data_IF_166658672512
#
_entry.id   IF_166658672512
#
_cell.length_a   1.000
_cell.length_b   1.000
_cell.length_c   1.000
_cell.angle_alpha   90.00
_cell.angle_beta   90.00
_cell.angle_gamma   90.00
#
_symmetry.space_group_name_H-M   'P 1'
#
loop_
_entity.id
_entity.type
_entity.pdbx_description
1 polymer ?
#
# COMPACT_ATOMS: atom_id res chain seq x y z
N UNK A 1 4.14 10.03 9.53
CA UNK A 1 5.36 9.17 9.73
C UNK A 1 4.99 8.28 11.11
N UNK A 2 3.97 8.46 11.90
CA UNK A 2 3.94 7.84 13.25
C UNK A 2 2.96 6.02 12.87
N UNK A 3 2.46 6.13 11.81
CA UNK A 3 1.12 5.39 11.78
C UNK A 3 1.94 4.30 10.04
N UNK A 4 1.91 5.04 9.53
CA UNK A 4 2.43 4.67 8.50
C UNK A 4 3.07 2.84 8.48
N UNK A 5 4.53 3.30 9.25
CA UNK A 5 5.72 2.64 9.14
C UNK A 5 5.06 1.09 10.06
N UNK A 6 4.22 1.20 10.96
CA UNK A 6 3.81 0.25 12.09
C UNK A 6 2.31 -0.56 11.16
N UNK A 7 1.41 0.25 10.81
CA UNK A 7 -0.46 0.03 10.33
C UNK A 7 -0.36 -0.37 8.87
N UNK A 8 0.04 0.52 8.27
CA UNK A 8 0.18 0.72 6.31
C UNK A 8 -0.10 -0.75 6.28
N UNK A 9 0.87 -1.63 6.18
CA UNK A 9 0.97 -3.02 5.03
C UNK A 9 0.75 -4.00 5.92
N UNK A 10 0.55 -3.74 7.47
CA UNK A 10 -0.53 -4.92 8.87
C UNK A 10 -2.01 -4.83 8.15
N UNK A 11 -2.42 -3.83 8.55
CA UNK A 11 -3.82 -3.59 7.99
C UNK A 11 -4.40 -3.59 6.61
N UNK A 12 -3.68 -3.61 5.94
CA UNK A 12 -3.63 -4.17 4.58
C UNK A 12 -3.64 -5.39 3.91
N UNK A 13 -2.73 -6.34 4.61
CA UNK A 13 -2.62 -7.86 4.47
C UNK A 13 -3.73 -8.60 5.54
N UNK A 14 -4.26 -7.57 6.28
CA UNK A 14 -5.16 -8.16 7.39
C UNK A 14 -6.46 -8.05 6.47
N UNK A 15 -6.70 -7.09 5.64
CA UNK A 15 -8.10 -6.53 4.85
C UNK A 15 -7.70 -7.76 3.93
N UNK A 16 -6.85 -8.30 2.77
CA UNK A 16 -6.89 -8.78 1.84
C UNK A 16 -6.89 -10.34 2.35
N UNK A 17 -6.30 -10.64 3.22
CA UNK A 17 -6.43 -12.20 4.04
C UNK A 17 -7.73 -12.58 5.15
N UNK A 18 -8.43 -11.68 5.27
CA UNK A 18 -9.82 -12.21 5.85
C UNK A 18 -11.18 -12.22 5.12
N UNK A 19 -10.96 -11.12 4.00
CA UNK A 19 -11.76 -11.53 3.02
C UNK A 19 -11.25 -12.41 1.74
N UNK A 20 -10.57 -13.16 1.81
CA UNK A 20 -9.80 -13.24 0.49
C UNK A 20 -10.07 -12.29 -0.86
N UNK A 21 -9.64 -11.37 -0.66
CA UNK A 21 -9.26 -10.15 -1.92
C UNK A 21 -8.08 -9.93 -2.24
N UNK A 22 -8.12 -9.32 -3.70
CA UNK A 22 -6.95 -8.05 -4.21
C UNK A 22 -6.88 -7.24 -3.15
N UNK A 23 -6.29 -6.57 -2.48
CA UNK A 23 -6.39 -5.22 -1.92
C UNK A 23 -5.32 -4.02 -2.50
N UNK A 24 -5.38 -3.14 -2.73
CA UNK A 24 -4.93 -2.27 -3.15
C UNK A 24 -4.80 -1.17 -2.35
N UNK A 25 -4.01 -0.32 -1.74
CA UNK A 25 -3.27 0.40 -0.92
C UNK A 25 -3.12 1.54 -2.05
N UNK A 26 -3.63 2.88 -1.97
CA UNK A 26 -3.04 4.04 -2.54
C UNK A 26 -3.16 4.93 -1.90
N UNK A 27 -1.89 5.62 -1.85
CA UNK A 27 -1.40 6.82 -1.49
C UNK A 27 -0.40 7.89 -1.89
N UNK A 28 -0.94 9.14 -1.63
CA UNK A 28 -0.13 10.40 -2.31
C UNK A 28 1.64 10.27 -2.13
N UNK A 29 2.29 10.11 -2.98
CA UNK A 29 3.75 10.51 -3.01
C UNK A 29 3.90 11.53 -1.84
N UNK A 30 5.24 11.21 -1.09
CA UNK A 30 5.26 12.11 0.04
C UNK A 30 5.62 13.52 0.07
N UNK A 31 5.02 14.48 0.38
CA UNK A 31 5.60 15.41 0.05
C UNK A 31 6.01 16.10 1.74
N UNK A 32 6.99 16.72 1.73
CA UNK A 32 7.22 16.90 3.62
C UNK A 32 7.16 18.73 4.28
N UNK A 33 6.47 19.36 2.97
CA UNK A 33 5.95 20.85 2.73
C UNK A 33 4.57 20.94 3.10
N UNK A 34 3.89 20.01 2.91
CA UNK A 34 2.64 19.56 3.00
C UNK A 34 2.03 19.70 4.38
N UNK A 35 0.81 20.08 4.42
CA UNK A 35 -0.03 20.37 5.93
C UNK A 35 0.21 19.22 6.28
N UNK A 36 0.07 17.78 5.69
CA UNK A 36 -0.19 16.50 6.03
C UNK A 36 0.84 15.70 5.72
N UNK A 37 2.03 15.09 6.15
CA UNK A 37 2.95 14.38 5.08
C UNK A 37 2.28 13.06 5.17
N UNK A 38 2.30 12.53 4.33
CA UNK A 38 1.74 11.32 3.80
C UNK A 38 2.91 10.23 3.94
N UNK A 39 2.17 8.88 4.04
CA UNK A 39 3.00 7.80 4.09
C UNK A 39 4.04 7.47 2.83
N UNK A 40 2.76 7.28 1.83
CA UNK A 40 3.53 7.16 0.33
C UNK A 40 3.08 5.36 0.27
N UNK A 41 3.74 4.54 -0.26
CA UNK A 41 4.47 3.37 -0.43
C UNK A 41 2.81 2.01 -0.61
N UNK A 42 2.25 2.99 -1.91
CA UNK A 42 1.41 2.20 -2.79
C UNK A 42 1.75 0.57 -3.10
N UNK A 43 0.58 0.10 -2.66
CA UNK A 43 0.95 -1.61 -2.40
C UNK A 43 -0.26 -2.25 -3.08
N UNK A 44 -0.15 -3.28 -3.89
CA UNK A 44 -0.92 -4.60 -4.08
C UNK A 44 -1.00 -5.82 -3.10
N UNK A 45 -1.66 -6.18 -3.30
CA UNK A 45 -1.58 -7.02 -2.04
C UNK A 45 -2.56 -8.09 -2.19
N UNK A 46 -2.21 -9.55 -2.50
CA UNK A 46 -2.54 -10.50 -3.24
C UNK A 46 -3.85 -11.45 -2.17
N UNK A 47 -4.93 -12.26 -2.29
CA UNK A 47 -6.08 -12.77 -0.75
C UNK A 47 -5.27 -13.72 -0.15
N UNK A 48 -3.70 -13.89 -0.28
CA UNK A 48 -2.94 -14.61 1.21
C UNK A 48 -2.42 -13.60 1.97
N UNK A 49 -2.15 -11.91 1.73
CA UNK A 49 -2.12 -11.08 2.21
C UNK A 49 -0.29 -11.21 2.06
N UNK A 50 -0.26 -11.13 1.09
CA UNK A 50 1.51 -10.90 0.30
C UNK A 50 1.71 -9.82 -0.57
N UNK A 51 2.18 -8.84 -0.40
CA UNK A 51 2.59 -7.94 -1.00
C UNK A 51 3.27 -8.12 -2.41
N UNK A 52 2.50 -7.93 -3.25
CA UNK A 52 2.94 -8.60 -4.30
C UNK A 52 3.70 -7.39 -5.55
N UNK A 53 3.11 -6.03 -5.49
CA UNK A 53 3.71 -5.38 -6.09
C UNK A 53 3.51 -3.84 -5.41
N UNK A 54 4.75 -3.02 -5.02
CA UNK A 54 5.03 -1.75 -3.96
C UNK A 54 5.69 -0.68 -4.46
N UNK A 55 5.65 0.45 -4.57
CA UNK A 55 6.58 1.72 -4.45
C UNK A 55 6.99 2.02 -3.42
N UNK A 56 7.68 2.96 -3.31
CA UNK A 56 8.55 4.10 -1.66
C UNK A 56 7.36 5.26 -1.73
N UNK A 57 8.20 6.14 -1.15
CA UNK A 57 7.36 6.92 -0.57
C UNK A 57 7.42 8.36 -2.16
N UNK A 58 8.44 8.03 -3.65
CA UNK A 58 8.42 8.99 -4.40
C UNK A 58 7.33 8.78 -5.41
N UNK A 59 6.82 9.57 -6.42
CA UNK A 59 5.86 9.94 -6.91
C UNK A 59 5.76 8.41 -8.56
N UNK A 60 4.94 7.83 -8.59
CA UNK A 60 5.10 6.75 -9.16
C UNK A 60 3.96 5.97 -9.56
N UNK A 61 3.86 5.01 -10.45
CA UNK A 61 2.65 4.45 -10.98
C UNK A 61 3.09 3.07 -10.85
N UNK A 62 2.35 2.27 -10.40
CA UNK A 62 2.34 0.50 -10.05
C UNK A 62 1.48 0.37 -11.04
N UNK A 63 1.92 -1.30 -11.85
CA UNK A 63 1.26 -1.87 -12.63
C UNK A 63 1.27 -3.37 -12.18
N UNK A 64 0.28 -4.21 -12.62
CA UNK A 64 0.14 -5.41 -12.19
C UNK A 64 -0.99 -5.97 -12.29
N UNK A 65 -0.92 -6.98 -13.44
CA UNK A 65 -1.73 -7.81 -13.73
C UNK A 65 -2.54 -8.91 -12.40
N UNK A 66 -3.84 -9.11 -12.44
CA UNK A 66 -4.93 -9.52 -11.37
C UNK A 66 -5.17 -10.54 -11.69
N UNK A 67 -5.00 -11.85 -11.70
CA UNK A 67 -5.25 -13.42 -12.35
C UNK A 67 -4.39 -13.70 -13.35
N UNK A 68 -4.59 -14.97 -13.95
CA UNK A 68 -4.28 -15.86 -15.15
C UNK A 68 -5.35 -15.01 -16.21
#
# INVERSE_FOLDING_TARGET
MTTGPKHWELLGRARATDLQLWVALVSPARDTSAGYVAWGYSTLIDPWGTPVAKLDEKAGTLFADIGD
#
